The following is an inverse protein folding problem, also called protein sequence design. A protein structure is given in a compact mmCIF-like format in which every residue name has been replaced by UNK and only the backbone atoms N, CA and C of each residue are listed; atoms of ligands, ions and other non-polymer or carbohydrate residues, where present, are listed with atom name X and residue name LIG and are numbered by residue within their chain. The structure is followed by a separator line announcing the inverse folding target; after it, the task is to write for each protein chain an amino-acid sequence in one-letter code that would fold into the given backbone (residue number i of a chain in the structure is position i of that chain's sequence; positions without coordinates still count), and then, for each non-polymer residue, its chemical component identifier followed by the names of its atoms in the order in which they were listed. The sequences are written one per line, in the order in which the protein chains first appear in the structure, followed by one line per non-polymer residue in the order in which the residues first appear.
data_IF_254164179524
#
_entry.id   IF_254164179524
#
_cell.length_a   1.000
_cell.length_b   1.000
_cell.length_c   1.000
_cell.angle_alpha   90.00
_cell.angle_beta   90.00
_cell.angle_gamma   90.00
#
_symmetry.space_group_name_H-M   'P 1'
#
loop_
_entity.id
_entity.type
_entity.pdbx_description
1 polymer ?
#
# COMPACT_ATOMS: atom_id res chain seq x y z
N UNK A 1 -17.66 74.24 -17.41
CA UNK A 1 -16.01 73.38 -17.67
C UNK A 1 -16.48 72.02 -16.50
N UNK A 2 -16.74 70.98 -17.05
CA UNK A 2 -17.11 69.71 -16.17
C UNK A 2 -15.95 69.23 -15.79
N UNK A 3 -15.25 68.09 -14.70
CA UNK A 3 -14.47 67.53 -14.54
C UNK A 3 -14.39 66.93 -14.39
N UNK A 4 -14.15 65.87 -16.08
CA UNK A 4 -14.46 64.03 -15.84
C UNK A 4 -14.01 63.22 -15.27
N UNK A 5 -14.26 62.44 -13.87
CA UNK A 5 -13.93 61.49 -13.46
C UNK A 5 -13.59 60.05 -14.32
N UNK A 6 -12.16 59.54 -15.01
CA UNK A 6 -12.43 58.58 -15.41
C UNK A 6 -12.45 57.48 -14.15
N UNK A 7 -13.10 56.33 -14.31
CA UNK A 7 -13.15 55.00 -12.98
C UNK A 7 -12.60 54.28 -13.48
N UNK A 8 -11.45 53.83 -12.88
CA UNK A 8 -10.61 52.99 -13.30
C UNK A 8 -11.50 51.22 -12.68
N UNK A 9 -11.72 49.83 -13.99
CA UNK A 9 -12.29 49.01 -13.66
C UNK A 9 -11.47 48.15 -12.44
N UNK A 10 -12.20 46.54 -12.11
CA UNK A 10 -11.85 46.22 -11.41
C UNK A 10 -12.31 44.95 -11.77
N UNK A 11 -11.78 44.04 -12.87
CA UNK A 11 -11.61 42.79 -13.26
C UNK A 11 -10.93 41.83 -12.33
N UNK A 12 -12.05 41.23 -11.57
CA UNK A 12 -11.82 40.33 -10.47
C UNK A 12 -11.28 38.70 -11.54
N UNK A 13 -10.20 38.25 -12.03
CA UNK A 13 -10.26 36.75 -12.45
C UNK A 13 -10.35 36.05 -11.19
N UNK A 14 -11.41 35.58 -11.56
CA UNK A 14 -11.48 33.88 -10.85
C UNK A 14 -10.70 32.78 -11.50
N UNK A 15 -9.30 33.14 -10.45
CA UNK A 15 -8.64 31.65 -10.64
C UNK A 15 -9.16 30.37 -10.36
N UNK A 16 -9.73 29.95 -11.13
CA UNK A 16 -10.45 28.38 -10.59
C UNK A 16 -8.76 27.58 -10.65
N UNK A 17 -9.51 27.50 -9.16
CA UNK A 17 -8.14 26.16 -8.96
C UNK A 17 -8.54 25.01 -9.53
N UNK A 18 -8.55 24.01 -10.53
CA UNK A 18 -8.64 22.94 -10.82
C UNK A 18 -7.60 22.26 -9.50
N UNK A 19 -8.29 21.44 -8.80
CA UNK A 19 -8.20 20.03 -7.91
C UNK A 19 -7.93 19.13 -9.47
N UNK A 20 -6.69 18.19 -9.90
CA UNK A 20 -6.79 17.27 -10.33
C UNK A 20 -6.88 16.42 -8.87
N UNK A 21 -8.17 15.26 -9.56
CA UNK A 21 -8.00 14.13 -8.08
C UNK A 21 -7.18 13.60 -9.24
N UNK A 22 -5.98 12.96 -8.42
CA UNK A 22 -4.99 12.10 -8.88
C UNK A 22 -5.86 10.50 -8.74
N UNK A 23 -6.51 9.71 -9.65
CA UNK A 23 -7.15 8.88 -9.34
C UNK A 23 -5.36 7.54 -9.49
N UNK A 24 -4.57 8.03 -8.75
CA UNK A 24 -3.28 7.19 -8.85
C UNK A 24 -3.86 6.15 -7.54
N UNK A 25 -3.97 4.74 -8.26
CA UNK A 25 -4.78 3.34 -7.23
C UNK A 25 -3.51 3.71 -6.14
N UNK A 26 -3.82 3.85 -5.00
CA UNK A 26 -2.67 3.41 -3.79
C UNK A 26 -2.57 1.85 -3.25
N UNK A 27 -2.69 1.40 -4.68
CA UNK A 27 -2.38 -0.36 -4.60
C UNK A 27 -1.23 -0.47 -5.28
N UNK A 28 -0.09 -1.26 -4.75
CA UNK A 28 0.79 -2.06 -5.10
C UNK A 28 0.69 -2.83 -6.09
N UNK A 29 0.94 -3.65 -6.94
CA UNK A 29 1.17 -5.22 -7.30
C UNK A 29 2.05 -5.99 -6.48
N UNK A 30 2.21 -7.20 -6.00
CA UNK A 30 3.39 -7.56 -5.37
C UNK A 30 3.36 -8.79 -5.79
N UNK A 31 2.23 -9.66 -5.68
CA UNK A 31 2.71 -11.00 -6.68
C UNK A 31 1.46 -11.67 -7.57
N UNK A 32 1.77 -12.33 -8.15
CA UNK A 32 0.40 -13.02 -8.67
C UNK A 32 0.48 -14.73 -8.74
N UNK A 33 -0.58 -14.98 -8.58
CA UNK A 33 -0.71 -16.62 -8.50
C UNK A 33 -1.73 -16.78 -10.01
N UNK A 34 -1.98 -18.35 -9.92
CA UNK A 34 -2.71 -18.82 -10.99
C UNK A 34 -4.01 -18.23 -10.98
N UNK A 35 -4.82 -17.73 -10.37
CA UNK A 35 -6.20 -17.75 -10.40
C UNK A 35 -6.29 -15.89 -9.86
N UNK A 36 -5.55 -15.78 -9.64
CA UNK A 36 -5.36 -13.77 -9.02
C UNK A 36 -4.17 -13.31 -8.98
N UNK A 37 -4.59 -11.86 -8.47
CA UNK A 37 -3.40 -11.15 -8.17
C UNK A 37 -3.49 -10.49 -6.59
N UNK A 38 -2.29 -10.82 -5.98
CA UNK A 38 -2.22 -9.80 -4.89
C UNK A 38 -1.32 -8.68 -5.10
N UNK A 39 -1.84 -7.61 -4.19
CA UNK A 39 -2.06 -6.20 -4.03
C UNK A 39 -1.33 -5.78 -2.53
N UNK A 40 -0.69 -4.46 -2.67
CA UNK A 40 -0.20 -4.02 -1.05
C UNK A 40 -1.05 -2.80 -1.22
N UNK A 41 -1.50 -2.31 -0.33
CA UNK A 41 -1.45 -0.71 0.02
C UNK A 41 -0.86 0.28 0.97
N UNK A 42 -0.48 1.34 -0.08
CA UNK A 42 0.23 2.31 0.45
C UNK A 42 -0.03 2.94 1.53
N UNK A 43 0.59 3.25 2.66
CA UNK A 43 0.31 3.97 3.59
C UNK A 43 -0.09 2.99 4.98
N UNK A 44 -0.48 2.08 4.72
CA UNK A 44 -0.68 0.93 5.65
C UNK A 44 -0.03 -0.32 6.32
N UNK A 45 1.50 0.59 5.95
CA UNK A 45 2.50 -0.84 6.80
C UNK A 45 2.60 0.20 8.72
N UNK A 46 2.62 -1.38 9.29
CA UNK A 46 2.84 -0.68 10.69
C UNK A 46 3.83 -2.19 10.64
N UNK A 47 5.03 -1.37 11.85
CA UNK A 47 5.89 -2.70 12.89
C UNK A 47 5.14 -2.67 14.24
N UNK A 48 5.47 -3.26 15.00
CA UNK A 48 4.49 -3.60 16.61
C UNK A 48 5.50 -4.31 16.74
N UNK A 49 6.28 -3.56 17.89
CA UNK A 49 7.04 -4.62 18.71
C UNK A 49 8.01 -6.25 17.83
N UNK A 50 8.30 -5.93 16.72
CA UNK A 50 8.79 -6.54 16.07
C UNK A 50 7.94 -7.26 14.72
N UNK A 51 6.87 -7.14 14.68
CA UNK A 51 5.39 -7.86 14.05
C UNK A 51 5.02 -7.20 13.12
N UNK A 52 5.41 -7.26 11.67
CA UNK A 52 5.67 -5.95 10.24
C UNK A 52 4.12 -6.54 9.65
N UNK A 53 3.42 -5.55 9.80
CA UNK A 53 1.75 -6.04 8.68
C UNK A 53 1.30 -5.11 8.03
N UNK A 54 0.33 -5.29 6.85
CA UNK A 54 0.31 -4.30 6.06
C UNK A 54 -1.53 -4.76 5.41
N UNK A 55 -1.93 -3.95 4.84
CA UNK A 55 -3.22 -4.62 4.31
C UNK A 55 -2.95 -4.63 2.23
N UNK A 56 -3.53 -5.83 2.34
CA UNK A 56 -3.34 -6.68 1.16
C UNK A 56 -4.67 -7.09 0.68
N UNK A 57 -4.65 -6.81 -0.56
CA UNK A 57 -5.63 -7.07 -1.92
C UNK A 57 -5.57 -8.71 -2.68
N UNK A 58 -6.44 -9.43 -2.17
CA UNK A 58 -6.24 -10.35 -3.18
C UNK A 58 -7.58 -10.24 -4.25
N UNK A 59 -7.33 -10.22 -5.86
CA UNK A 59 -7.97 -9.93 -6.54
C UNK A 59 -8.18 -11.43 -7.69
N UNK A 60 -9.28 -11.81 -7.52
CA UNK A 60 -9.30 -13.35 -8.91
C UNK A 60 -9.49 -12.31 -10.31
N UNK A 61 -9.32 -13.46 -11.19
CA UNK A 61 -9.61 -13.50 -12.51
C UNK A 61 -10.83 -13.03 -12.54
N UNK A 62 -11.97 -13.41 -12.17
CA UNK A 62 -13.61 -13.05 -11.97
C UNK A 62 -13.85 -12.01 -11.11
N UNK A 63 -13.23 -11.10 -11.08
CA UNK A 63 -13.13 -9.84 -10.34
C UNK A 63 -13.59 -10.10 -8.89
N UNK A 64 -13.29 -10.86 -8.30
CA UNK A 64 -14.32 -11.33 -6.58
C UNK A 64 -12.36 -10.68 -5.99
N UNK A 65 -12.81 -10.24 -4.84
CA UNK A 65 -11.74 -9.08 -4.13
C UNK A 65 -11.82 -9.35 -2.41
N UNK A 66 -10.97 -9.77 -1.95
CA UNK A 66 -10.70 -10.45 -0.90
C UNK A 66 -9.77 -9.64 -0.20
N UNK A 67 -9.78 -8.86 0.93
CA UNK A 67 -8.70 -8.25 2.08
C UNK A 67 -8.10 -9.06 2.92
N UNK A 68 -6.84 -8.84 3.18
CA UNK A 68 -6.35 -9.53 3.99
C UNK A 68 -5.03 -8.74 5.42
N UNK A 69 -4.98 -8.78 6.82
CA UNK A 69 -3.62 -8.11 7.22
C UNK A 69 -2.74 -9.00 6.56
N UNK A 70 -2.11 -8.90 6.42
CA UNK A 70 -0.47 -9.69 6.11
C UNK A 70 -0.16 -9.40 7.49
N UNK A 71 1.21 -10.06 7.89
CA UNK A 71 1.90 -10.31 8.61
C UNK A 71 3.39 -11.22 9.01
N UNK A 72 4.10 -10.72 8.91
CA UNK A 72 5.53 -11.32 9.23
C UNK A 72 6.49 -11.00 10.29
N UNK A 73 6.85 -11.98 11.14
CA UNK A 73 7.90 -11.54 12.17
C UNK A 73 9.39 -10.58 11.29
N UNK A 74 9.92 -9.74 12.19
CA UNK A 74 10.82 -9.07 11.81
C UNK A 74 12.14 -10.39 11.74
N UNK A 75 12.02 -11.22 13.25
CA UNK A 75 13.12 -11.89 12.76
C UNK A 75 12.95 -13.20 11.64
N UNK A 76 11.83 -13.13 10.89
CA UNK A 76 12.03 -14.20 9.71
C UNK A 76 12.02 -13.73 8.32
N UNK A 77 12.10 -11.98 8.34
CA UNK A 77 12.96 -11.44 7.40
C UNK A 77 14.30 -11.23 7.89
N UNK A 78 14.79 -11.25 8.57
CA UNK A 78 16.43 -11.39 9.24
C UNK A 78 16.69 -12.70 8.89
N UNK A 79 16.26 -13.40 8.58
CA UNK A 79 16.25 -15.08 8.85
C UNK A 79 16.58 -15.70 7.02
N UNK A 80 15.52 -14.25 6.58
CA UNK A 80 15.50 -15.18 4.89
C UNK A 80 14.25 -16.04 5.00
N UNK A 81 13.32 -16.67 6.14
CA UNK A 81 12.61 -17.88 5.93
C UNK A 81 11.64 -17.68 6.91
N UNK A 82 10.50 -18.43 6.99
CA UNK A 82 10.03 -18.19 8.03
C UNK A 82 8.22 -18.43 7.71
N UNK A 83 7.07 -17.59 8.82
CA UNK A 83 5.86 -18.08 8.63
C UNK A 83 5.12 -16.27 8.07
N UNK A 84 4.36 -16.53 7.07
CA UNK A 84 3.14 -15.77 6.85
C UNK A 84 2.11 -15.61 7.28
N UNK A 85 1.84 -14.65 7.97
CA UNK A 85 -0.20 -15.42 7.90
C UNK A 85 -0.89 -14.18 7.80
N UNK A 86 -1.70 -14.47 7.22
CA UNK A 86 -3.04 -13.82 6.39
C UNK A 86 -4.62 -14.03 7.37
N UNK A 87 -4.64 -12.48 7.93
CA UNK A 87 -5.87 -12.43 8.94
C UNK A 87 -7.26 -11.86 7.96
N UNK A 88 -8.23 -12.14 8.25
CA UNK A 88 -9.31 -11.48 8.04
C UNK A 88 -9.36 -10.17 8.73
N UNK A 89 -10.37 -9.24 8.19
CA UNK A 89 -10.85 -7.96 8.74
C UNK A 89 -10.68 -8.13 10.30
N UNK A 90 -11.53 -9.06 10.55
CA UNK A 90 -12.24 -9.22 12.12
C UNK A 90 -11.01 -10.54 12.68
N UNK A 91 -9.83 -10.07 11.84
CA UNK A 91 -8.68 -10.45 13.26
C UNK A 91 -8.72 -12.06 12.95
N UNK A 92 -9.65 -12.91 12.28
CA UNK A 92 -8.88 -14.08 12.21
C UNK A 92 -8.17 -14.72 11.65
N UNK A 93 -7.55 -15.54 12.19
CA UNK A 93 -6.42 -16.19 11.16
C UNK A 93 -7.23 -16.74 9.20
N UNK A 94 -7.07 -16.70 8.42
CA UNK A 94 -7.36 -17.03 7.12
C UNK A 94 -6.29 -18.12 6.60
N UNK A 95 -5.25 -17.81 6.63
CA UNK A 95 -4.55 -18.89 5.97
C UNK A 95 -2.92 -18.47 6.83
N UNK A 96 -1.99 -19.38 6.71
CA UNK A 96 -0.65 -19.51 7.04
C UNK A 96 0.51 -20.24 5.83
N UNK A 97 1.38 -19.53 5.43
CA UNK A 97 2.13 -19.34 3.94
C UNK A 97 3.76 -19.35 4.86
N UNK A 98 4.39 -20.35 4.12
CA UNK A 98 5.75 -20.55 4.08
C UNK A 98 6.68 -18.84 3.39
N UNK A 99 7.61 -18.44 4.23
CA UNK A 99 7.93 -17.91 3.68
C UNK A 99 9.71 -18.32 3.80
N UNK A 100 9.96 -18.12 1.96
CA UNK A 100 11.53 -18.02 1.55
C UNK A 100 12.13 -17.15 0.96
N UNK A 101 13.16 -16.44 1.14
CA UNK A 101 13.53 -15.11 0.12
C UNK A 101 14.02 -15.52 -1.20
N UNK A 102 13.45 -14.61 -1.96
CA UNK A 102 13.69 -14.81 -3.80
C UNK A 102 13.42 -16.54 -3.62
N UNK A 103 12.02 -16.70 -3.42
CA UNK A 103 11.62 -18.04 -3.66
C UNK A 103 10.46 -18.33 -5.17
N UNK A 104 10.17 -19.22 -5.37
CA UNK A 104 9.04 -18.87 -6.31
C UNK A 104 7.23 -19.49 -6.06
N UNK A 105 6.92 -18.85 -5.08
CA UNK A 105 5.78 -18.92 -3.64
C UNK A 105 5.36 -17.71 -4.10
N UNK A 106 3.92 -17.69 -4.09
CA UNK A 106 3.15 -16.67 -3.40
C UNK A 106 3.60 -15.73 -2.32
N UNK A 107 3.72 -16.92 -1.49
CA UNK A 107 4.66 -16.57 0.11
C UNK A 107 5.85 -15.60 0.24
N UNK A 108 6.73 -16.30 -0.78
CA UNK A 108 8.20 -15.72 -1.24
C UNK A 108 7.58 -14.13 -1.51
N UNK A 109 6.94 -13.99 -2.26
CA UNK A 109 6.71 -12.71 -3.14
C UNK A 109 6.26 -11.85 -2.22
N UNK A 110 4.89 -12.41 -1.40
CA UNK A 110 4.70 -11.54 0.02
C UNK A 110 5.14 -11.12 0.70
N UNK A 111 6.29 -11.86 1.26
CA UNK A 111 7.34 -11.99 2.31
C UNK A 111 8.60 -11.00 1.45
N UNK A 112 8.96 -10.97 1.08
CA UNK A 112 10.15 -10.20 -0.13
C UNK A 112 9.75 -8.37 0.06
N UNK A 113 8.37 -8.37 -0.37
CA UNK A 113 7.62 -6.75 -0.72
C UNK A 113 7.95 -6.59 0.88
N UNK A 114 7.61 -7.26 1.72
CA UNK A 114 7.15 -6.88 3.50
C UNK A 114 8.59 -6.07 3.97
N UNK A 115 9.35 -7.35 3.94
CA UNK A 115 10.87 -7.58 3.93
C UNK A 115 11.79 -6.10 3.69
N UNK A 116 11.47 -5.80 2.71
CA UNK A 116 11.76 -4.55 1.62
C UNK A 116 10.81 -3.60 2.07
N UNK A 117 9.87 -3.52 2.50
CA UNK A 117 9.23 -2.13 2.96
C UNK A 117 9.84 -2.10 4.40
N UNK A 118 9.70 -2.83 5.40
CA UNK A 118 10.41 -2.68 6.58
C UNK A 118 12.15 -2.32 6.44
N UNK A 119 12.73 -2.74 5.31
CA UNK A 119 13.97 -2.35 5.53
C UNK A 119 13.89 -0.58 4.81
N UNK A 120 13.18 -0.42 4.47
CA UNK A 120 12.94 1.19 3.57
C UNK A 120 12.89 2.15 4.74
N UNK A 121 11.56 1.42 5.82
CA UNK A 121 11.09 2.55 6.37
C UNK A 121 12.29 2.20 8.16
N UNK A 122 13.16 1.26 8.41
CA UNK A 122 14.45 1.52 9.18
C UNK A 122 15.04 2.57 8.99
N UNK A 123 15.65 2.72 7.70
CA UNK A 123 16.39 3.61 7.06
C UNK A 123 15.92 4.90 7.28
N UNK A 124 14.30 5.06 7.01
CA UNK A 124 14.37 6.48 7.24
C UNK A 124 13.98 7.19 8.55
N UNK A 125 14.61 5.99 9.65
CA UNK A 125 14.27 6.42 11.21
C UNK A 125 16.02 6.68 11.69
N UNK A 126 17.09 6.38 10.76
CA UNK A 126 18.10 6.31 10.80
C UNK A 126 18.57 8.37 10.52
#
# INVERSE_FOLDING_TARGET
MDKKTASLGFSALFVASVAFAETTSNWVEVTTADDGVFSAKAGTYRNVKGDSSALFMYQTKNKKVEYYKVSIKDADCDSGYGELKLFYMDGKLAFKGDYVAEGNSVGAGIGDFMCAVRGAANSQKR
#
